data_IF_202501786750
#
_entry.id   IF_202501786750
#
_cell.length_a   1.000
_cell.length_b   1.000
_cell.length_c   1.000
_cell.angle_alpha   90.00
_cell.angle_beta   90.00
_cell.angle_gamma   90.00
#
_symmetry.space_group_name_H-M   'P 1'
#
loop_
_entity.id
_entity.type
_entity.pdbx_description
1 polymer ?
#
# COMPACT_ATOMS: atom_id res chain seq x y z
N UNK A 1 -7.34 5.37 -9.06
CA UNK A 1 -8.04 6.42 -8.12
C UNK A 1 -6.82 7.25 -7.97
N UNK A 2 -7.18 8.24 -8.05
CA UNK A 2 -5.99 9.84 -7.54
C UNK A 2 -5.72 9.56 -5.88
N UNK A 3 -4.43 10.03 -6.01
CA UNK A 3 -3.58 9.92 -4.54
C UNK A 3 -5.02 10.92 -3.70
N UNK A 4 -5.19 11.72 -4.32
CA UNK A 4 -6.55 12.43 -3.50
C UNK A 4 -7.49 11.71 -3.02
N UNK A 5 -7.86 10.59 -3.64
CA UNK A 5 -9.46 9.97 -3.73
C UNK A 5 -8.97 8.85 -2.27
N UNK A 6 -7.70 8.09 -2.64
CA UNK A 6 -7.23 7.17 -1.53
C UNK A 6 -7.48 8.21 -0.19
N UNK A 7 -6.31 9.43 0.01
CA UNK A 7 -6.19 10.29 1.28
C UNK A 7 -7.68 10.61 1.53
N UNK A 8 -8.76 10.95 0.89
CA UNK A 8 -10.28 11.19 1.72
C UNK A 8 -10.53 9.63 2.01
N UNK A 9 -10.94 8.44 1.35
CA UNK A 9 -10.36 7.34 2.22
C UNK A 9 -10.18 7.11 3.29
N UNK A 10 -9.07 7.34 3.67
CA UNK A 10 -8.26 7.11 4.95
C UNK A 10 -8.36 7.99 5.65
N UNK A 11 -9.05 9.52 5.40
CA UNK A 11 -9.66 10.29 6.58
C UNK A 11 -10.92 9.93 7.05
N UNK A 12 -12.02 9.38 5.96
CA UNK A 12 -12.88 8.87 6.70
C UNK A 12 -13.23 7.54 7.42
N UNK A 13 -12.01 6.87 6.69
CA UNK A 13 -11.62 5.46 8.10
C UNK A 13 -11.11 5.72 9.07
N UNK A 14 -9.97 6.85 9.15
CA UNK A 14 -9.49 7.10 10.32
C UNK A 14 -10.94 8.31 11.37
N UNK A 15 -11.49 8.83 10.64
CA UNK A 15 -12.28 9.32 11.43
C UNK A 15 -13.27 8.49 12.22
N UNK A 16 -13.88 7.59 11.83
CA UNK A 16 -14.69 6.53 12.57
C UNK A 16 -14.01 5.92 14.10
N UNK A 17 -12.48 6.11 13.53
CA UNK A 17 -11.58 5.53 14.64
C UNK A 17 -10.59 6.37 15.45
N UNK A 18 -11.44 7.13 15.67
CA UNK A 18 -10.85 9.08 15.88
C UNK A 18 -10.62 8.95 17.77
N UNK A 19 -12.53 7.71 18.28
CA UNK A 19 -11.53 7.88 19.60
C UNK A 19 -11.43 6.63 20.08
N UNK A 20 -10.80 5.53 18.84
CA UNK A 20 -10.18 4.56 19.65
C UNK A 20 -8.62 4.77 20.12
N UNK A 21 -7.93 3.75 21.40
CA UNK A 21 -7.04 3.92 21.61
C UNK A 21 -5.59 3.07 20.58
N UNK A 22 -5.15 3.92 20.02
CA UNK A 22 -3.88 4.40 19.14
C UNK A 22 -2.45 4.02 19.86
N UNK A 23 -1.79 2.97 19.37
CA UNK A 23 -0.68 2.63 19.88
C UNK A 23 0.61 3.53 19.36
N UNK A 24 0.85 4.05 20.40
CA UNK A 24 1.62 5.44 19.45
C UNK A 24 3.08 4.66 19.36
N UNK A 25 3.83 3.78 20.37
CA UNK A 25 5.20 3.24 20.32
C UNK A 25 5.18 2.44 18.91
N UNK A 26 3.76 1.62 18.47
CA UNK A 26 3.81 1.17 17.26
C UNK A 26 4.00 2.38 15.85
N UNK A 27 3.36 2.94 16.34
CA UNK A 27 3.28 4.25 14.86
C UNK A 27 4.66 4.78 14.96
N UNK A 28 5.30 5.41 16.08
CA UNK A 28 6.88 5.53 16.29
C UNK A 28 7.73 4.46 15.27
N UNK A 29 7.58 3.16 15.72
CA UNK A 29 8.58 2.07 14.92
C UNK A 29 7.95 2.59 13.81
N UNK A 30 7.04 2.02 12.79
CA UNK A 30 6.23 2.14 11.48
C UNK A 30 6.53 3.25 10.89
N UNK A 31 6.85 4.54 11.60
CA UNK A 31 7.37 5.65 10.80
C UNK A 31 9.06 6.11 11.07
N UNK A 32 9.83 5.50 11.67
CA UNK A 32 10.59 5.54 12.17
C UNK A 32 11.24 6.91 12.75
N UNK A 33 10.23 7.21 13.84
CA UNK A 33 10.20 8.05 14.70
C UNK A 33 9.98 7.68 16.52
N UNK A 34 10.69 8.55 17.20
CA UNK A 34 9.90 8.31 18.69
C UNK A 34 8.79 8.13 18.81
N UNK A 35 8.38 7.62 19.46
CA UNK A 35 7.02 7.42 20.18
C UNK A 35 6.18 8.59 20.41
N UNK A 36 6.93 9.84 21.09
CA UNK A 36 6.27 11.12 21.16
C UNK A 36 5.96 12.29 20.46
N UNK A 37 6.90 11.99 19.38
CA UNK A 37 6.65 13.03 18.03
C UNK A 37 5.42 12.21 17.17
N UNK A 38 5.79 10.58 17.25
CA UNK A 38 4.31 9.95 16.56
C UNK A 38 3.01 10.35 17.47
N UNK A 39 3.22 10.72 18.90
CA UNK A 39 1.80 11.10 19.44
C UNK A 39 1.31 12.57 19.25
N UNK A 40 2.66 13.43 19.05
CA UNK A 40 2.47 14.53 19.05
C UNK A 40 1.94 14.83 17.36
N UNK A 41 2.19 14.21 16.42
CA UNK A 41 1.69 13.67 14.83
C UNK A 41 0.22 13.66 15.19
N UNK A 42 -0.18 12.64 15.39
CA UNK A 42 -1.29 12.36 15.99
C UNK A 42 -2.43 13.06 16.82
N UNK A 43 -1.98 14.26 17.81
CA UNK A 43 -2.86 15.14 18.25
C UNK A 43 -2.78 16.24 17.04
N UNK A 44 -1.98 16.71 16.68
CA UNK A 44 -1.78 17.76 15.56
C UNK A 44 -2.92 17.20 14.21
N UNK A 45 -2.83 16.04 13.76
CA UNK A 45 -4.04 15.45 12.82
C UNK A 45 -5.35 15.57 13.30
N UNK A 46 -5.75 15.07 14.30
CA UNK A 46 -6.66 15.11 15.00
C UNK A 46 -7.57 16.39 15.22
N UNK A 47 -6.28 17.49 15.28
CA UNK A 47 -7.08 18.90 15.55
C UNK A 47 -7.12 19.48 14.11
N UNK A 48 -6.59 19.22 12.88
CA UNK A 48 -6.42 19.62 11.68
C UNK A 48 -7.82 19.13 10.76
N UNK A 49 -8.30 17.92 11.31
CA UNK A 49 -9.36 17.06 11.00
C UNK A 49 -10.54 17.85 11.42
N UNK A 50 -10.41 18.78 12.99
CA UNK A 50 -11.65 19.33 13.24
C UNK A 50 -11.79 20.82 12.07
N UNK A 51 -11.00 21.17 12.33
CA UNK A 51 -10.75 22.74 11.41
C UNK A 51 -11.00 22.40 9.75
N UNK A 52 -11.44 21.04 9.20
CA UNK A 52 -11.50 20.86 7.50
C UNK A 52 -10.00 21.23 6.97
N UNK A 53 -8.65 21.41 7.67
CA UNK A 53 -7.75 22.02 6.82
C UNK A 53 -6.84 20.81 6.28
N UNK A 54 -6.68 21.27 5.01
CA UNK A 54 -5.96 19.99 4.38
C UNK A 54 -5.05 19.24 5.22
N UNK A 55 -4.99 17.68 4.66
CA UNK A 55 -3.73 16.75 4.76
C UNK A 55 -2.44 16.80 4.47
N UNK A 56 -1.42 16.60 4.83
CA UNK A 56 -0.27 16.83 4.28
C UNK A 56 0.22 15.33 4.01
N UNK A 57 1.59 15.10 3.25
CA UNK A 57 2.00 14.18 2.60
C UNK A 57 2.43 13.21 3.98
N UNK A 58 2.79 13.66 4.88
CA UNK A 58 3.06 13.63 6.37
C UNK A 58 2.31 12.91 7.22
N UNK A 59 0.76 13.24 7.09
CA UNK A 59 -0.62 12.59 7.59
C UNK A 59 -0.99 11.49 6.46
N UNK A 60 -0.35 11.62 5.53
CA UNK A 60 -1.03 10.27 4.47
C UNK A 60 0.02 8.95 4.93
N UNK A 61 0.96 9.29 5.28
CA UNK A 61 2.26 8.10 5.76
C UNK A 61 1.28 7.89 7.37
N UNK A 62 1.08 8.32 8.12
CA UNK A 62 0.67 8.65 9.39
C UNK A 62 -0.75 8.08 9.33
N UNK A 63 -1.44 7.98 8.52
CA UNK A 63 -2.99 7.92 8.31
C UNK A 63 -2.63 6.14 7.91
N UNK A 64 -1.71 5.72 7.28
CA UNK A 64 -1.37 4.54 6.87
C UNK A 64 -0.88 3.63 7.86
N UNK A 65 -0.06 4.00 8.78
CA UNK A 65 0.70 3.26 9.86
C UNK A 65 -0.80 2.91 10.66
N UNK A 66 -1.54 4.07 11.41
CA UNK A 66 -2.53 3.81 12.11
C UNK A 66 -3.06 2.69 11.09
N UNK A 67 -3.70 2.49 9.89
CA UNK A 67 -4.29 1.11 9.32
C UNK A 67 -3.64 0.02 9.65
N UNK A 68 -2.73 0.46 9.79
CA UNK A 68 -1.51 -1.07 10.43
C UNK A 68 -2.13 -1.51 11.18
N UNK A 69 -3.08 -1.16 11.92
CA UNK A 69 -3.31 -1.35 13.95
C UNK A 69 -4.76 -1.66 13.52
N UNK A 70 -5.33 -1.92 12.62
CA UNK A 70 -6.23 -2.00 12.20
C UNK A 70 -7.22 -3.08 13.33
N UNK A 71 -6.77 -4.52 13.15
CA UNK A 71 -6.86 -5.23 14.32
C UNK A 71 -7.07 -5.30 15.17
N UNK A 72 -6.53 -4.27 16.01
CA UNK A 72 -7.15 -3.62 17.55
C UNK A 72 -7.99 -2.51 17.18
N UNK A 73 -8.60 -1.95 16.14
CA UNK A 73 -9.56 -1.11 16.14
C UNK A 73 -11.05 -1.28 16.00
N UNK A 74 -11.83 -1.01 15.99
CA UNK A 74 -13.04 -1.04 16.08
C UNK A 74 -13.62 -1.79 14.79
N UNK A 75 -14.45 -2.26 14.47
CA UNK A 75 -14.84 -2.57 12.78
C UNK A 75 -15.61 -1.35 12.65
N UNK A 76 -14.76 -1.38 11.06
CA UNK A 76 -15.75 -0.21 10.43
C UNK A 76 -16.95 -0.15 9.75
N UNK A 77 -17.89 0.77 9.58
CA UNK A 77 -19.20 1.02 9.38
C UNK A 77 -18.99 1.22 7.99
N UNK A 78 -19.80 0.66 6.90
CA UNK A 78 -19.33 1.04 5.86
C UNK A 78 -20.47 1.61 5.00
N UNK A 79 -21.35 1.94 6.03
CA UNK A 79 -22.94 2.85 5.31
C UNK A 79 -22.46 4.32 5.66
N UNK A 80 -21.53 4.62 6.94
CA UNK A 80 -21.46 5.86 7.64
C UNK A 80 -19.99 6.56 6.53
N UNK A 81 -19.12 4.79 5.89
CA UNK A 81 -17.88 4.99 4.80
C UNK A 81 -18.33 5.71 4.16
N UNK A 82 -19.62 5.05 3.29
CA UNK A 82 -20.45 5.52 1.95
C UNK A 82 -21.08 6.66 2.02
N UNK A 83 -21.38 7.21 3.23
CA UNK A 83 -21.79 8.20 3.45
C UNK A 83 -21.09 9.47 3.31
N UNK A 84 -19.60 9.33 3.68
CA UNK A 84 -18.52 10.32 4.17
C UNK A 84 -17.81 10.24 2.75
N UNK A 85 -18.03 9.12 1.82
CA UNK A 85 -17.21 9.47 0.55
C UNK A 85 -18.56 9.81 -0.08
N UNK A 86 -19.68 10.09 -0.42
CA UNK A 86 -20.91 9.96 -1.02
C UNK A 86 -21.18 8.73 -2.34
N UNK A 87 -21.24 7.57 -1.43
CA UNK A 87 -21.13 6.32 -2.49
C UNK A 87 -21.96 5.47 -1.39
N UNK A 88 -22.11 4.46 -2.41
CA UNK A 88 -22.93 3.19 -1.87
C UNK A 88 -22.04 2.52 -0.97
N UNK A 89 -22.40 2.22 -0.06
CA UNK A 89 -21.93 1.05 1.16
C UNK A 89 -21.14 0.17 1.00
N UNK A 90 -21.34 -0.69 -0.46
CA UNK A 90 -21.19 -1.56 -1.18
C UNK A 90 -19.80 -1.34 -1.67
N UNK A 91 -19.54 -0.01 -2.70
CA UNK A 91 -18.88 0.68 -3.00
C UNK A 91 -17.60 1.05 -2.08
N UNK A 92 -18.33 1.59 -1.38
CA UNK A 92 -16.95 1.67 0.05
C UNK A 92 -16.67 0.70 0.52
N UNK A 93 -16.82 -0.38 0.46
CA UNK A 93 -16.11 -1.83 1.30
C UNK A 93 -15.27 -1.70 0.39
N UNK A 94 -15.81 -2.22 -0.70
CA UNK A 94 -14.99 -2.23 -2.40
C UNK A 94 -13.84 -1.68 -2.12
N UNK A 95 -13.88 -0.60 -2.25
CA UNK A 95 -12.72 0.48 -2.02
C UNK A 95 -11.86 0.57 -1.57
N UNK A 96 -11.87 0.36 -0.10
CA UNK A 96 -11.51 -0.15 1.42
C UNK A 96 -10.63 -1.92 0.71
N UNK A 97 -11.16 -2.64 0.51
CA UNK A 97 -11.18 -3.98 0.25
C UNK A 97 -9.59 -3.76 -0.54
N UNK A 98 -9.88 -3.33 -2.28
CA UNK A 98 -8.81 -2.45 -3.06
C UNK A 98 -7.79 -1.98 -2.57
N UNK A 99 -7.69 -1.15 -1.56
CA UNK A 99 -6.64 -0.26 -0.54
C UNK A 99 -6.03 -0.90 -0.04
N UNK A 100 -6.51 -1.61 0.89
CA UNK A 100 -5.80 -2.78 1.93
C UNK A 100 -4.83 -3.84 0.81
N UNK A 101 -5.47 -4.16 -0.16
CA UNK A 101 -4.88 -5.37 -1.18
C UNK A 101 -3.64 -4.41 -1.78
N UNK A 102 -3.53 -2.99 -1.99
CA UNK A 102 -2.44 -2.22 -2.69
C UNK A 102 -1.22 -2.51 -1.44
N UNK A 103 -1.67 -2.08 -0.49
CA UNK A 103 -0.83 -1.45 1.03
C UNK A 103 0.03 -3.09 1.20
N UNK A 104 -0.83 -4.68 1.35
CA UNK A 104 0.00 -5.71 1.31
C UNK A 104 0.88 -6.16 -0.21
N UNK A 105 0.15 -5.19 -1.18
CA UNK A 105 1.82 -5.36 -2.38
C UNK A 105 2.46 -4.88 -2.44
N UNK A 106 1.97 -3.54 -1.87
CA UNK A 106 3.42 -2.59 -2.01
C UNK A 106 4.26 -2.65 -0.58
N UNK A 107 4.23 -3.36 0.62
CA UNK A 107 4.68 -3.76 1.14
C UNK A 107 5.81 -4.95 1.09
N UNK A 108 4.89 -6.18 0.16
CA UNK A 108 5.92 -7.16 -0.65
C UNK A 108 7.06 -6.51 -1.25
N UNK A 109 7.07 -5.67 -2.47
CA UNK A 109 7.72 -4.76 -3.51
C UNK A 109 8.46 -4.42 -2.21
N UNK A 110 8.50 -4.03 -1.15
CA UNK A 110 9.39 -3.20 -0.55
C UNK A 110 10.80 -3.85 0.70
N UNK A 111 10.23 -5.26 0.39
CA UNK A 111 10.86 -6.48 0.93
C UNK A 111 11.61 -7.02 -0.19
N UNK A 112 11.22 -6.94 -1.31
CA UNK A 112 12.25 -7.57 -2.24
C UNK A 112 13.22 -6.89 -2.94
N UNK A 113 12.52 -5.23 -2.53
CA UNK A 113 14.06 -4.33 -2.85
C UNK A 113 15.11 -4.20 -1.79
N UNK A 114 14.56 -4.54 -0.55
CA UNK A 114 15.97 -4.36 0.04
C UNK A 114 16.44 -5.63 0.31
N UNK A 115 15.85 -6.95 0.16
CA UNK A 115 16.92 -8.30 0.36
C UNK A 115 17.96 -8.22 -1.22
N UNK A 116 17.48 -7.07 -2.57
CA UNK A 116 18.28 -7.01 -3.39
C UNK A 116 19.67 -5.94 -3.17
N UNK A 117 19.56 -5.17 -2.70
CA UNK A 117 20.27 -3.91 -1.98
C UNK A 117 21.70 -5.14 -1.32
N UNK A 118 21.04 -6.23 -0.12
CA UNK A 118 21.77 -6.65 0.36
C UNK A 118 23.15 -7.77 -0.32
N UNK A 119 22.55 -7.36 -1.17
CA UNK A 119 23.96 -8.26 -2.15
C UNK A 119 25.48 -7.00 -2.59
N UNK A 120 26.29 -7.42 -2.36
CA UNK A 120 27.36 -6.44 -2.58
C UNK A 120 28.06 -7.13 -3.63
N UNK A 121 27.58 -6.23 -4.51
CA UNK A 121 28.21 -6.25 -6.51
C UNK A 121 29.48 -6.53 -6.08
N UNK A 122 29.97 -7.69 -5.93
CA UNK A 122 31.75 -7.91 -5.80
C UNK A 122 32.27 -7.33 -7.40
N UNK A 123 33.04 -6.48 -7.17
CA UNK A 123 33.73 -5.73 -7.70
C UNK A 123 34.33 -6.68 -9.22
N UNK A 124 34.63 -6.62 -10.47
CA UNK A 124 35.06 -7.96 -11.52
C UNK A 124 36.24 -6.63 -11.46
N UNK A 125 37.16 -6.42 -11.01
CA UNK A 125 38.74 -5.81 -11.34
C UNK A 125 39.62 -6.85 -12.30
N UNK A 126 39.89 -6.43 -13.27
CA UNK A 126 40.78 -6.79 -14.44
C UNK A 126 40.68 -8.10 -15.01
N UNK A 127 40.50 -7.80 -16.83
CA UNK A 127 40.89 -8.77 -17.32
C UNK A 127 42.11 -9.08 -17.88
N UNK A 128 42.26 -10.15 -18.84
CA UNK A 128 42.37 -10.08 -20.22
C UNK A 128 42.31 -11.74 -20.82
N UNK A 129 41.24 -11.71 -21.85
CA UNK A 129 41.53 -12.19 -23.00
C UNK A 129 41.87 -13.57 -23.40
N UNK A 130 41.07 -14.12 -24.01
CA UNK A 130 41.70 -15.62 -24.87
C UNK A 130 40.31 -16.18 -25.39
N UNK A 131 39.77 -15.99 -26.30
CA UNK A 131 39.61 -16.68 -27.95
C UNK A 131 39.34 -18.05 -27.58
N UNK A 132 38.22 -18.48 -28.25
CA UNK A 132 37.62 -19.32 -29.22
C UNK A 132 36.23 -19.59 -29.29
N UNK A 133 34.99 -19.23 -30.25
CA UNK A 133 34.99 -20.01 -31.25
C UNK A 133 33.25 -20.94 -30.68
N UNK A 134 32.82 -20.12 -31.38
CA UNK A 134 31.03 -21.12 -30.85
C UNK A 134 30.09 -20.33 -31.98
N UNK A 135 30.33 -21.08 -32.96
CA UNK A 135 29.64 -20.64 -33.87
C UNK A 135 27.93 -20.74 -34.00
N UNK A 136 26.92 -19.96 -34.58
CA UNK A 136 25.62 -20.05 -35.65
C UNK A 136 24.16 -20.26 -34.84
N UNK A 137 23.47 -19.10 -34.73
CA UNK A 137 22.36 -19.80 -35.28
C UNK A 137 21.20 -18.52 -35.55
N UNK A 138 20.92 -18.13 -36.51
CA UNK A 138 19.59 -17.20 -36.71
C UNK A 138 18.46 -17.67 -36.33
N UNK A 139 17.82 -17.32 -35.71
CA UNK A 139 16.24 -16.89 -35.82
C UNK A 139 15.67 -15.97 -34.72
N UNK A 140 14.72 -15.34 -35.32
CA UNK A 140 13.64 -14.04 -34.79
C UNK A 140 12.55 -14.89 -34.27
N UNK A 141 12.63 -14.76 -33.04
CA UNK A 141 11.47 -15.15 -31.73
C UNK A 141 10.78 -14.04 -31.54
N UNK A 142 9.34 -14.12 -32.32
CA UNK A 142 8.61 -12.92 -31.30
C UNK A 142 8.21 -13.04 -29.79
N UNK A 143 8.06 -12.08 -29.42
CA UNK A 143 7.31 -11.73 -27.75
C UNK A 143 6.25 -12.04 -27.84
N UNK A 144 5.70 -12.96 -27.86
CA UNK A 144 4.25 -13.00 -27.55
C UNK A 144 3.95 -13.90 -26.18
N UNK A 145 3.74 -12.87 -25.49
CA UNK A 145 2.62 -13.55 -23.75
C UNK A 145 2.12 -14.21 -24.22
N UNK A 146 2.69 -15.78 -23.75
CA UNK A 146 1.58 -16.54 -23.24
C UNK A 146 0.33 -16.55 -23.02
N UNK A 147 -0.81 -16.26 -23.81
CA UNK A 147 -2.01 -16.52 -23.55
C UNK A 147 -2.68 -17.44 -22.82
N UNK A 148 -2.84 -17.06 -21.54
CA UNK A 148 -3.61 -18.95 -20.68
C UNK A 148 -4.68 -19.50 -21.32
N UNK A 149 -4.88 -20.21 -22.04
CA UNK A 149 -5.64 -20.99 -22.64
C UNK A 149 -7.01 -21.50 -21.88
N UNK A 150 -6.75 -21.19 -20.59
CA UNK A 150 -7.69 -21.23 -19.68
C UNK A 150 -9.20 -20.27 -19.20
N UNK A 151 -10.15 -20.06 -20.28
CA UNK A 151 -11.46 -18.83 -20.19
C UNK A 151 -11.35 -19.50 -18.69
N UNK A 152 -11.86 -17.74 -17.87
CA UNK A 152 -12.65 -17.96 -16.77
C UNK A 152 -14.27 -18.59 -16.50
N UNK A 153 -13.88 -19.67 -16.17
CA UNK A 153 -15.65 -19.99 -15.58
C UNK A 153 -16.46 -19.13 -15.58
N UNK A 154 -16.99 -18.46 -16.52
CA UNK A 154 -18.42 -17.96 -16.10
C UNK A 154 -19.24 -18.32 -15.98
N UNK A 155 -20.33 -18.10 -15.18
CA UNK A 155 -21.63 -18.72 -14.17
C UNK A 155 -21.00 -19.49 -13.00
N UNK A 156 -21.54 -18.14 -11.97
CA UNK A 156 -21.98 -19.02 -10.49
C UNK A 156 -22.43 -18.30 -9.65
N UNK A 157 -23.56 -17.60 -10.43
CA UNK A 157 -24.61 -16.36 -9.23
C UNK A 157 -25.69 -17.15 -9.94
N UNK A 158 -26.46 -18.26 -9.74
CA UNK A 158 -27.99 -18.45 -10.02
C UNK A 158 -27.90 -19.04 -8.66
N UNK A 159 -28.21 -19.20 -7.62
CA UNK A 159 -29.27 -19.74 -6.79
C UNK A 159 -29.72 -18.94 -5.04
#
# INVERSE_FOLDING_TARGET
MTRSDDTKLLIAVFTQWRSARIDTNKLGEDLGINCGAAGMRLFRLKARLRTEEGTTNADEALLTAIINQEKLLPRLDYKLLGADLEINPGAAAMRWWRYKGRLEVDAKIAQQQEGERNNPRSDPAESPIASEKGTNSTESGVFGCPYNEKGWPDEAWEA
#
